data_IF_526260106144
#
_entry.id   IF_526260106144
#
_cell.length_a   1.000
_cell.length_b   1.000
_cell.length_c   1.000
_cell.angle_alpha   90.00
_cell.angle_beta   90.00
_cell.angle_gamma   90.00
#
_symmetry.space_group_name_H-M   'P 1'
#
loop_
_entity.id
_entity.type
_entity.pdbx_description
1 polymer ?
#
# COMPACT_ATOMS: atom_id res chain seq x y z
N UNK A 1 4.23 -13.95 -6.70
CA UNK A 1 5.24 -13.60 -6.96
C UNK A 1 5.00 -12.14 -7.08
N UNK A 2 6.20 -11.35 -6.04
CA UNK A 2 6.51 -10.26 -5.41
C UNK A 2 6.98 -9.41 -6.59
N UNK A 3 6.89 -8.41 -7.83
CA UNK A 3 7.64 -8.02 -8.36
C UNK A 3 7.51 -6.00 -8.79
N UNK A 4 8.65 -6.16 -9.30
CA UNK A 4 8.36 -4.61 -9.34
C UNK A 4 7.89 -4.00 -10.89
N UNK A 5 6.45 -3.58 -10.46
CA UNK A 5 6.14 -3.00 -11.47
C UNK A 5 5.53 -1.32 -11.67
N UNK A 6 6.63 -0.45 -11.12
CA UNK A 6 6.79 0.70 -11.50
C UNK A 6 7.01 1.14 -12.89
N UNK A 7 7.83 0.54 -13.56
CA UNK A 7 7.97 0.78 -15.23
C UNK A 7 6.90 0.55 -15.96
N UNK A 8 5.52 -0.37 -15.33
CA UNK A 8 4.07 -0.95 -16.18
C UNK A 8 3.37 0.08 -15.39
N UNK A 9 3.21 1.00 -14.77
CA UNK A 9 2.35 2.17 -14.73
C UNK A 9 1.23 2.48 -15.59
N UNK A 10 1.28 2.16 -16.95
CA UNK A 10 0.71 2.79 -17.96
C UNK A 10 -0.11 1.52 -18.68
N UNK A 11 -0.07 0.51 -17.86
CA UNK A 11 -0.54 -0.53 -18.17
C UNK A 11 -2.09 -0.59 -17.30
N UNK A 12 -2.94 -1.59 -18.17
CA UNK A 12 -4.60 -1.22 -17.37
C UNK A 12 -4.64 -1.66 -16.31
N UNK A 13 -4.36 -2.88 -16.07
CA UNK A 13 -4.22 -3.31 -15.07
C UNK A 13 -3.54 -2.75 -13.66
N UNK A 14 -2.26 -1.70 -13.62
CA UNK A 14 -1.87 -0.83 -12.77
C UNK A 14 -2.82 -0.13 -12.55
N UNK A 15 -3.23 0.80 -13.67
CA UNK A 15 -3.68 1.73 -13.57
C UNK A 15 -5.32 1.10 -13.00
N UNK A 16 -6.12 0.39 -13.11
CA UNK A 16 -7.02 -0.37 -12.83
C UNK A 16 -7.29 -0.84 -10.77
N UNK A 17 -5.91 -1.05 -10.82
CA UNK A 17 -5.59 -1.55 -9.05
C UNK A 17 -5.26 -0.06 -8.69
N UNK A 18 -4.83 0.69 -8.83
CA UNK A 18 -4.48 2.40 -8.60
C UNK A 18 -6.15 2.91 -8.39
N UNK A 19 -7.16 2.97 -9.19
CA UNK A 19 -8.41 3.74 -8.86
C UNK A 19 -8.93 3.17 -7.95
N UNK A 20 -8.94 1.82 -7.23
CA UNK A 20 -9.47 1.12 -6.16
C UNK A 20 -8.96 1.87 -4.96
N UNK A 21 -7.81 2.85 -4.97
CA UNK A 21 -7.04 3.77 -4.24
C UNK A 21 -7.51 5.03 -4.09
N UNK A 22 -8.22 5.11 -4.89
CA UNK A 22 -7.80 7.13 -4.96
C UNK A 22 -9.94 6.95 -5.40
N UNK A 23 -10.53 8.14 -4.87
CA UNK A 23 -11.23 8.52 -5.33
C UNK A 23 -11.60 8.54 -6.87
N UNK A 24 -12.51 7.80 -7.71
CA UNK A 24 -12.69 7.57 -8.96
C UNK A 24 -12.91 8.82 -9.55
N UNK A 25 -12.05 9.21 -10.06
CA UNK A 25 -11.85 10.51 -10.73
C UNK A 25 -10.41 10.40 -11.45
N UNK A 26 -10.74 10.34 -13.05
CA UNK A 26 -9.41 10.31 -14.27
C UNK A 26 -8.32 11.18 -13.90
N UNK A 27 -8.79 12.12 -13.59
CA UNK A 27 -7.76 13.65 -13.20
C UNK A 27 -7.07 13.39 -11.66
N UNK A 28 -7.35 12.26 -10.69
CA UNK A 28 -6.76 11.87 -9.87
C UNK A 28 -5.83 11.07 -9.56
N UNK A 29 -6.70 9.46 -10.81
CA UNK A 29 -5.46 8.97 -11.07
C UNK A 29 -4.53 8.83 -12.12
N UNK A 30 -4.76 9.82 -13.05
CA UNK A 30 -3.68 10.17 -13.28
C UNK A 30 -2.34 11.05 -12.80
N UNK A 31 -3.30 12.15 -11.53
CA UNK A 31 -2.13 12.64 -10.94
C UNK A 31 -1.14 11.65 -9.75
N UNK A 32 -1.82 10.64 -9.53
CA UNK A 32 -1.08 9.51 -9.09
C UNK A 32 -0.15 9.09 -9.51
N UNK A 33 -0.64 8.32 -11.08
CA UNK A 33 0.53 7.58 -11.72
C UNK A 33 1.86 8.55 -12.19
N UNK A 34 1.63 10.02 -12.41
CA UNK A 34 2.36 10.80 -12.69
C UNK A 34 3.60 11.17 -11.37
N UNK A 35 3.21 10.81 -10.30
CA UNK A 35 3.92 11.26 -9.41
C UNK A 35 4.70 10.27 -8.27
N UNK A 36 4.14 8.90 -9.08
CA UNK A 36 5.12 7.53 -9.08
C UNK A 36 6.28 8.17 -10.31
N UNK A 37 5.74 8.30 -11.24
CA UNK A 37 6.66 8.74 -12.40
C UNK A 37 8.01 9.51 -12.07
N UNK A 38 7.61 10.61 -11.71
CA UNK A 38 8.33 11.63 -11.47
C UNK A 38 9.07 11.48 -9.58
N UNK A 39 8.50 10.55 -8.92
CA UNK A 39 10.01 10.48 -7.77
C UNK A 39 10.55 9.31 -7.63
N UNK A 40 11.52 9.33 -7.49
CA UNK A 40 12.52 8.17 -7.80
C UNK A 40 12.60 7.34 -6.70
N UNK A 41 12.22 8.04 -5.54
CA UNK A 41 12.38 7.45 -3.84
C UNK A 41 10.50 6.95 -3.92
N UNK A 42 9.38 6.87 -5.09
CA UNK A 42 8.52 6.37 -4.65
C UNK A 42 8.45 5.25 -5.31
N UNK A 43 8.16 3.77 -4.93
CA UNK A 43 8.47 2.70 -5.14
C UNK A 43 6.60 1.75 -5.51
N UNK A 44 6.82 1.15 -6.81
CA UNK A 44 5.43 0.99 -6.93
C UNK A 44 5.40 -1.05 -7.31
N UNK A 45 5.42 -1.89 -6.47
CA UNK A 45 5.26 -3.19 -6.16
C UNK A 45 3.69 -3.83 -6.48
N UNK A 46 3.86 -5.07 -7.15
CA UNK A 46 2.72 -5.83 -7.93
C UNK A 46 3.15 -7.32 -6.88
N UNK A 47 1.78 -8.25 -7.02
CA UNK A 47 1.82 -9.51 -6.61
C UNK A 47 0.92 -9.96 -7.54
N UNK A 48 2.13 -10.89 -8.79
CA UNK A 48 1.25 -11.68 -9.59
C UNK A 48 1.04 -13.20 -9.17
N UNK A 49 0.11 -13.47 -9.89
CA UNK A 49 -0.74 -14.92 -9.39
C UNK A 49 -1.13 -15.27 -11.07
N UNK A 50 -0.48 -16.82 -11.00
CA UNK A 50 -1.13 -17.37 -12.58
C UNK A 50 -0.70 -16.13 -13.66
N UNK A 51 0.46 -15.64 -13.84
CA UNK A 51 0.46 -14.53 -14.92
C UNK A 51 -0.04 -13.37 -14.80
N UNK A 52 -1.04 -13.42 -13.70
CA UNK A 52 -1.93 -11.63 -13.67
C UNK A 52 -1.40 -10.77 -12.09
N UNK A 53 -1.24 -9.90 -12.44
CA UNK A 53 -0.98 -8.69 -11.45
C UNK A 53 -2.12 -8.90 -10.52
N UNK A 54 -2.45 -9.14 -9.52
CA UNK A 54 -3.47 -8.93 -8.48
C UNK A 54 -3.65 -8.02 -7.41
N UNK A 55 -2.74 -7.53 -7.34
CA UNK A 55 -2.61 -6.44 -6.12
C UNK A 55 -1.62 -5.38 -6.38
N UNK A 56 -1.61 -4.43 -6.21
CA UNK A 56 0.06 -3.65 -5.66
C UNK A 56 -0.03 -3.00 -4.27
N UNK A 57 1.35 -2.97 -4.30
CA UNK A 57 1.65 -1.93 -3.03
C UNK A 57 2.78 -0.86 -3.48
N UNK A 58 2.48 0.39 -3.21
CA UNK A 58 3.14 1.58 -3.18
C UNK A 58 4.04 1.82 -1.89
N UNK A 59 5.17 2.50 -2.13
CA UNK A 59 5.44 2.93 -0.49
C UNK A 59 7.08 3.75 -0.44
N UNK A 60 7.12 4.43 0.55
CA UNK A 60 8.56 5.21 0.28
C UNK A 60 9.27 5.04 1.78
N UNK A 61 10.49 5.11 1.08
CA UNK A 61 11.58 4.82 1.78
C UNK A 61 12.09 5.99 3.12
N UNK A 62 11.72 6.17 4.35
CA UNK A 62 12.93 6.99 4.81
C UNK A 62 13.94 6.26 5.81
N UNK A 63 14.68 6.09 5.47
CA UNK A 63 15.83 5.67 6.14
C UNK A 63 15.46 4.37 6.13
N UNK A 64 14.89 3.51 7.36
CA UNK A 64 14.95 2.69 7.75
C UNK A 64 12.98 2.93 8.30
N UNK A 65 12.43 3.32 7.65
CA UNK A 65 11.23 3.47 8.11
C UNK A 65 10.52 3.47 6.70
N UNK A 66 9.25 2.73 6.33
CA UNK A 66 8.67 2.60 5.57
C UNK A 66 7.08 3.50 5.38
N UNK A 67 6.53 4.18 4.85
CA UNK A 67 5.26 4.64 4.34
C UNK A 67 4.58 4.06 2.87
N UNK A 68 3.45 3.13 3.58
CA UNK A 68 2.84 2.90 2.55
C UNK A 68 1.68 3.72 1.88
N UNK A 69 1.94 4.07 0.40
CA UNK A 69 1.29 5.27 -0.34
C UNK A 69 0.22 4.36 -0.66
N UNK A 70 -0.10 3.40 -1.19
CA UNK A 70 -1.08 3.00 -1.80
C UNK A 70 -0.75 1.24 -1.71
N UNK A 71 -2.52 0.62 -1.16
CA UNK A 71 -2.57 -0.72 -1.48
C UNK A 71 -3.91 -1.22 -1.70
N UNK A 72 -3.81 -2.09 -2.78
CA UNK A 72 -5.10 -2.41 -3.52
C UNK A 72 -4.83 -4.16 -4.16
N UNK A 73 -6.05 -4.40 -3.75
CA UNK A 73 -5.98 -6.09 -4.49
C UNK A 73 -7.27 -6.11 -5.23
N UNK A 74 -7.28 -6.70 -6.25
CA UNK A 74 -8.17 -6.87 -6.65
C UNK A 74 -9.78 -7.57 -6.09
N UNK A 75 -10.57 -6.84 -6.40
CA UNK A 75 -11.91 -7.06 -5.62
C UNK A 75 -12.08 -8.51 -5.84
N UNK A 76 -12.34 -9.01 -6.70
CA UNK A 76 -12.85 -10.78 -6.50
C UNK A 76 -11.71 -11.28 -6.05
N UNK A 77 -10.51 -10.94 -5.46
CA UNK A 77 -9.53 -11.77 -4.74
C UNK A 77 -9.28 -11.34 -3.35
N UNK A 78 -9.88 -10.58 -2.90
CA UNK A 78 -10.45 -10.08 -1.52
C UNK A 78 -10.43 -11.20 -0.01
N UNK A 79 -10.07 -10.64 1.14
CA UNK A 79 -9.75 -11.85 1.69
C UNK A 79 -9.35 -13.36 1.71
N UNK A 80 -8.46 -13.39 0.47
CA UNK A 80 -7.39 -14.68 0.02
C UNK A 80 -6.00 -14.38 0.90
N UNK A 81 -5.92 -13.09 1.73
CA UNK A 81 -4.50 -12.98 1.90
C UNK A 81 -3.76 -12.13 1.28
N UNK A 82 -3.42 -11.91 0.28
CA UNK A 82 -3.15 -11.15 -0.88
C UNK A 82 -2.23 -9.65 -0.10
N UNK A 83 -3.44 -8.85 0.51
CA UNK A 83 -2.50 -7.33 0.70
C UNK A 83 -1.96 -7.68 1.70
N UNK A 84 -2.42 -8.53 3.01
CA UNK A 84 -1.71 -9.52 3.78
C UNK A 84 -0.05 -9.40 3.77
N UNK A 85 -0.09 -10.91 2.18
CA UNK A 85 1.25 -11.60 1.77
C UNK A 85 2.07 -10.21 1.32
N UNK A 86 1.73 -9.30 0.62
CA UNK A 86 2.03 -8.31 0.11
C UNK A 86 3.21 -7.70 1.25
N UNK A 87 2.51 -6.66 2.26
CA UNK A 87 3.16 -6.30 3.34
C UNK A 87 4.09 -6.91 3.93
N UNK A 88 3.93 -8.29 4.18
CA UNK A 88 5.17 -9.33 5.09
C UNK A 88 6.04 -9.24 3.49
N UNK A 89 6.04 -9.70 2.45
CA UNK A 89 7.13 -9.20 1.40
C UNK A 89 7.81 -8.05 1.42
N UNK A 90 6.98 -7.12 1.59
CA UNK A 90 7.71 -6.15 1.67
C UNK A 90 8.81 -5.36 2.96
N UNK A 91 7.92 -6.23 3.98
CA UNK A 91 9.12 -6.31 5.42
C UNK A 91 10.58 -7.00 5.14
N UNK A 92 10.35 -8.23 4.69
CA UNK A 92 10.80 -9.25 4.41
C UNK A 92 11.98 -8.92 3.41
N UNK A 93 11.89 -7.96 2.15
CA UNK A 93 12.25 -7.54 1.06
C UNK A 93 13.33 -6.90 1.65
N UNK A 94 12.95 -5.49 2.42
CA UNK A 94 13.43 -4.31 2.84
C UNK A 94 13.89 -4.07 4.21
N UNK A 95 13.47 -5.36 5.15
CA UNK A 95 14.04 -4.88 6.40
C UNK A 95 14.09 -3.83 7.11
N UNK A 96 12.64 -2.86 6.94
CA UNK A 96 12.98 -2.10 7.90
C UNK A 96 12.40 -2.46 9.29
N UNK A 97 12.76 -0.91 10.02
CA UNK A 97 12.58 -1.15 11.33
C UNK A 97 11.42 -0.60 11.88
N UNK A 98 10.12 0.08 10.84
CA UNK A 98 8.84 0.62 11.00
C UNK A 98 8.57 0.58 10.14
N UNK A 99 6.80 0.11 9.96
CA UNK A 99 6.00 0.57 8.75
C UNK A 99 4.81 1.09 8.97
N UNK A 100 4.50 2.30 8.19
CA UNK A 100 3.57 3.20 8.93
C UNK A 100 2.55 3.41 7.19
N UNK A 101 1.16 3.72 7.38
CA UNK A 101 0.15 4.19 6.56
C UNK A 101 -0.78 4.54 7.77
N UNK A 102 -1.22 5.50 6.93
CA UNK A 102 -2.73 6.05 6.80
C UNK A 102 -4.06 5.79 5.86
N UNK A 103 -5.04 5.68 6.69
CA UNK A 103 -5.74 5.17 6.47
C UNK A 103 -7.27 5.83 7.11
N UNK A 104 -8.78 5.05 6.81
CA UNK A 104 -9.96 5.55 6.89
C UNK A 104 -10.58 4.92 8.30
N UNK A 105 -11.53 5.53 8.77
CA UNK A 105 -12.64 3.83 9.21
C UNK A 105 -12.94 2.31 8.29
N UNK A 106 -13.11 2.69 6.92
CA UNK A 106 -13.17 1.23 6.14
C UNK A 106 -11.78 0.84 5.92
N UNK A 107 -10.60 0.85 6.01
CA UNK A 107 -9.66 -0.32 5.49
C UNK A 107 -8.60 0.07 7.09
N UNK A 108 -8.99 0.51 8.23
CA UNK A 108 -8.76 0.42 9.04
C UNK A 108 -8.08 -1.04 9.99
N UNK A 109 -9.77 -1.91 9.69
CA UNK A 109 -9.15 -2.94 10.41
C UNK A 109 -8.55 -4.06 9.66
N UNK A 110 -8.18 -3.41 8.10
CA UNK A 110 -7.27 -4.31 7.60
C UNK A 110 -5.78 -4.59 7.88
N UNK A 111 -5.70 -2.80 8.47
CA UNK A 111 -4.33 -3.09 9.34
C UNK A 111 -4.14 -3.53 10.79
N UNK A 112 -5.19 -3.70 11.70
CA UNK A 112 -5.51 -4.02 12.81
C UNK A 112 -5.32 -5.37 12.93
N UNK A 113 -5.98 -6.11 11.69
CA UNK A 113 -6.00 -7.43 11.77
C UNK A 113 -4.31 -8.03 11.47
N UNK A 114 -3.60 -7.31 10.76
CA UNK A 114 -2.32 -7.47 10.74
C UNK A 114 -0.79 -7.34 11.96
N UNK A 115 -1.30 -6.47 12.84
CA UNK A 115 -1.14 -6.21 13.60
C UNK A 115 -0.30 -4.71 14.08
N UNK A 116 -0.71 -3.75 13.44
CA UNK A 116 -0.36 -2.39 13.27
C UNK A 116 -0.71 -2.05 15.17
N UNK A 117 -0.50 -0.91 15.30
CA UNK A 117 -0.81 -0.25 16.23
C UNK A 117 -1.85 0.98 15.53
N UNK A 118 -2.82 1.14 16.08
CA UNK A 118 -4.05 2.20 15.62
C UNK A 118 -4.00 3.16 16.43
N UNK A 119 -3.95 4.71 15.63
CA UNK A 119 -3.81 5.97 16.52
C UNK A 119 -5.23 6.80 15.57
N UNK A 120 -6.06 7.02 16.32
CA UNK A 120 -6.67 8.36 15.54
C UNK A 120 -6.23 9.65 15.56
N UNK A 121 -6.62 9.82 14.36
CA UNK A 121 -5.97 11.10 13.69
C UNK A 121 -6.99 12.72 14.35
N UNK A 122 -8.35 12.01 14.61
CA UNK A 122 -9.37 12.91 14.94
C UNK A 122 -10.16 12.68 13.41
N UNK A 123 -11.57 13.81 13.43
CA UNK A 123 -11.68 14.08 12.06
C UNK A 123 -11.03 15.35 11.05
N UNK A 124 -10.02 14.89 10.29
CA UNK A 124 -9.51 15.88 9.74
C UNK A 124 -10.26 16.28 8.57
N UNK A 125 -11.29 15.64 7.93
CA UNK A 125 -12.13 16.66 7.38
C UNK A 125 -13.80 16.09 8.32
N UNK A 126 -14.87 17.09 7.94
CA UNK A 126 -16.12 16.52 8.79
C UNK A 126 -16.73 15.43 8.40
N UNK A 127 -16.74 14.44 9.44
CA UNK A 127 -17.48 13.31 8.99
C UNK A 127 -16.39 11.88 8.20
N UNK A 128 -15.02 12.61 8.62
CA UNK A 128 -13.92 11.40 7.69
C UNK A 128 -13.06 11.48 8.85
N UNK A 129 -12.89 10.63 9.91
CA UNK A 129 -11.83 10.15 10.80
C UNK A 129 -10.55 9.26 10.25
N UNK A 130 -9.73 10.21 10.47
CA UNK A 130 -8.42 9.64 9.66
C UNK A 130 -7.29 8.38 11.17
N UNK A 131 -6.43 7.82 10.66
CA UNK A 131 -5.74 6.99 11.24
C UNK A 131 -4.24 6.87 11.11
N UNK A 132 -3.73 6.86 11.98
CA UNK A 132 -2.16 6.33 11.89
C UNK A 132 -2.14 5.06 11.98
N UNK A 133 -1.70 4.01 11.08
CA UNK A 133 -1.42 2.62 11.41
C UNK A 133 0.24 2.51 11.63
N UNK A 134 0.72 1.82 12.54
CA UNK A 134 2.47 1.80 12.40
C UNK A 134 2.84 -0.11 13.28
N UNK A 135 3.63 -0.02 12.63
CA UNK A 135 4.05 -1.69 12.64
C UNK A 135 5.50 -1.98 12.91
N UNK A 136 6.02 -2.08 14.30
CA UNK A 136 7.30 -2.20 14.37
C UNK A 136 7.81 -3.64 14.20
N UNK A 137 9.03 -3.54 13.35
CA UNK A 137 9.14 -5.17 13.14
C UNK A 137 9.74 -5.63 14.09
N UNK A 138 9.86 -6.59 14.66
CA UNK A 138 10.46 -7.03 15.14
C UNK A 138 12.14 -7.72 14.76
N UNK A 139 13.00 -6.72 15.50
CA UNK A 139 14.25 -6.58 15.29
C UNK A 139 15.18 -8.47 14.95
N UNK A 140 15.73 -9.24 14.10
CA UNK A 140 15.89 -10.78 14.20
C UNK A 140 17.32 -10.26 15.57
N UNK A 141 16.48 -11.65 16.29
CA UNK A 141 17.74 -11.53 17.62
C UNK A 141 19.32 -11.66 17.03
N UNK A 142 19.86 -11.37 17.62
CA UNK A 142 21.32 -10.90 17.23
C UNK A 142 22.19 -11.84 18.08
#
# INVERSE_FOLDING_TARGET
MFINVKSRLREAVIRDLIELCVFPDPDKVEAVLKKYEQNPGDELWGYESEGEVVGIIGFRKHGKEIEILHIAVHPELRGAGFGRGMILELIHQEQPDVVKAETDEEAVDFYRNIGFVIESRGEVYPGVERFTCTYETQPEEQ
#
